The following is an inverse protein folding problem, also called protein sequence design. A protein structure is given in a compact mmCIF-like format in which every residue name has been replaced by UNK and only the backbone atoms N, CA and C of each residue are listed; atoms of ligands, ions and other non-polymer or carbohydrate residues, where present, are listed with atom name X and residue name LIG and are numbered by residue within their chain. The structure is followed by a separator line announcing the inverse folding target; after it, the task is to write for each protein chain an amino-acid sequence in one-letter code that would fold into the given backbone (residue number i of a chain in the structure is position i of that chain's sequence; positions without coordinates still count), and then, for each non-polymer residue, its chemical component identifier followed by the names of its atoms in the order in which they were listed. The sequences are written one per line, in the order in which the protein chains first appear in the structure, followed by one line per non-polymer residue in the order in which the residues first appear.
data_IF_120749883214
#
_entry.id   IF_120749883214
#
_cell.length_a   1.000
_cell.length_b   1.000
_cell.length_c   1.000
_cell.angle_alpha   90.00
_cell.angle_beta   90.00
_cell.angle_gamma   90.00
#
_symmetry.space_group_name_H-M   'P 1'
#
loop_
_entity.id
_entity.type
_entity.pdbx_description
1 polymer ?
#
# COMPACT_ATOMS: atom_id res chain seq x y z
N UNK A 1 -10.44 -1.44 8.73
CA UNK A 1 -9.93 -2.06 7.66
C UNK A 1 -8.53 -1.39 7.39
N UNK A 2 -7.44 -2.33 6.85
CA UNK A 2 -6.20 -1.78 6.62
C UNK A 2 -6.56 -0.30 5.77
N UNK A 3 -7.41 0.10 4.63
CA UNK A 3 -7.79 1.62 4.60
C UNK A 3 -8.03 2.45 5.16
N UNK A 4 -8.05 2.04 6.44
CA UNK A 4 -9.00 3.70 7.11
C UNK A 4 -7.93 3.88 7.82
N UNK A 5 -6.87 2.77 8.20
CA UNK A 5 -5.32 3.42 9.04
C UNK A 5 -4.51 3.53 7.73
N UNK A 6 -4.13 3.42 6.81
CA UNK A 6 -3.50 3.93 5.19
C UNK A 6 -4.41 5.43 5.16
N UNK A 7 -5.37 5.48 5.40
CA UNK A 7 -6.17 6.77 5.36
C UNK A 7 -5.45 7.73 6.16
N UNK A 8 -5.58 7.33 7.64
CA UNK A 8 -4.97 8.46 8.77
C UNK A 8 -3.62 8.49 8.50
N UNK A 9 -3.33 7.28 8.46
CA UNK A 9 -1.55 7.80 8.38
C UNK A 9 -1.14 8.82 7.15
N UNK A 10 -1.44 8.69 6.10
CA UNK A 10 -1.72 9.85 5.08
C UNK A 10 -2.01 11.48 6.02
N UNK A 11 -3.19 11.73 6.63
CA UNK A 11 -3.68 13.14 6.91
C UNK A 11 -2.35 12.60 7.70
N UNK A 12 -1.81 11.99 8.40
CA UNK A 12 -0.80 12.73 9.45
C UNK A 12 0.32 13.09 9.09
N UNK A 13 0.50 12.85 8.19
CA UNK A 13 1.29 12.82 6.96
C UNK A 13 1.44 14.52 6.23
N UNK A 14 0.48 14.93 5.84
CA UNK A 14 -0.23 16.16 5.01
C UNK A 14 -0.09 16.85 6.45
N UNK A 15 -0.64 16.50 7.73
CA UNK A 15 -0.64 17.68 8.74
C UNK A 15 0.72 18.05 9.28
N UNK A 16 2.23 16.98 8.93
CA UNK A 16 3.60 17.46 9.03
C UNK A 16 3.83 18.47 8.40
N UNK A 17 3.50 18.70 7.19
CA UNK A 17 3.79 19.93 6.23
C UNK A 17 3.83 21.09 6.61
N UNK A 18 2.70 21.22 7.57
CA UNK A 18 3.57 22.80 8.51
C UNK A 18 4.25 22.44 9.30
N UNK A 19 4.68 21.73 9.94
CA UNK A 19 5.61 21.11 11.05
C UNK A 19 6.94 21.63 11.36
N UNK A 20 7.41 22.09 9.87
CA UNK A 20 8.94 21.97 10.09
C UNK A 20 9.82 23.12 10.79
N UNK A 21 9.23 24.61 11.23
CA UNK A 21 9.47 25.36 12.26
C UNK A 21 9.81 24.41 13.74
N UNK A 22 8.88 23.80 14.11
CA UNK A 22 8.81 22.97 15.46
C UNK A 22 9.77 21.70 14.97
N UNK A 23 9.76 21.55 13.60
CA UNK A 23 11.30 20.25 13.83
C UNK A 23 12.76 21.06 13.40
N UNK A 24 12.83 21.81 13.12
CA UNK A 24 13.90 22.80 13.10
C UNK A 24 14.10 23.00 14.38
N UNK A 25 13.43 23.50 15.49
CA UNK A 25 13.76 24.42 16.42
C UNK A 25 14.13 22.99 17.60
N UNK A 26 13.22 21.77 17.50
CA UNK A 26 13.99 20.65 18.42
C UNK A 26 15.38 20.00 17.95
N UNK A 27 16.05 20.24 16.41
CA UNK A 27 17.13 19.98 15.62
C UNK A 27 17.98 20.91 16.25
N UNK A 28 17.65 21.86 16.48
CA UNK A 28 18.85 23.23 17.15
C UNK A 28 19.33 22.99 18.10
N UNK A 29 18.20 22.31 19.04
CA UNK A 29 18.00 22.28 20.80
C UNK A 29 19.13 21.08 20.71
N UNK A 30 19.13 19.97 20.04
CA UNK A 30 19.79 18.83 19.81
C UNK A 30 20.95 18.74 19.34
N UNK A 31 21.71 19.86 18.19
CA UNK A 31 22.45 20.10 17.52
C UNK A 31 23.37 21.27 17.20
N UNK A 32 24.57 21.56 17.77
CA UNK A 32 25.01 22.69 18.14
C UNK A 32 25.58 23.28 16.64
N UNK A 33 25.05 23.04 15.79
CA UNK A 33 25.96 23.30 14.39
C UNK A 33 25.15 23.86 13.09
N UNK A 34 25.22 24.96 12.57
CA UNK A 34 24.80 25.98 11.78
C UNK A 34 24.92 25.16 10.39
N UNK A 35 24.16 25.70 9.84
CA UNK A 35 24.01 25.20 7.94
C UNK A 35 25.22 25.52 7.23
N UNK A 36 25.46 24.10 6.54
CA UNK A 36 27.05 24.16 5.90
C UNK A 36 26.74 25.30 5.05
N UNK A 37 25.93 25.97 4.14
CA UNK A 37 25.82 26.41 2.95
C UNK A 37 25.36 28.06 2.94
N UNK A 38 24.89 28.24 4.37
CA UNK A 38 24.70 29.72 4.91
C UNK A 38 25.85 30.50 4.87
N UNK A 39 27.45 30.08 4.69
CA UNK A 39 28.49 30.55 4.48
C UNK A 39 29.25 30.71 3.00
N UNK A 40 28.80 29.63 2.44
CA UNK A 40 29.16 29.64 1.22
C UNK A 40 29.11 30.36 0.12
N UNK A 41 29.83 30.60 -0.97
CA UNK A 41 30.27 31.91 -2.15
C UNK A 41 28.89 31.21 -3.18
N UNK A 42 27.94 31.95 -3.40
CA UNK A 42 27.30 31.98 -4.67
C UNK A 42 28.15 32.26 -5.72
N UNK A 43 28.04 31.65 -6.71
CA UNK A 43 28.21 31.44 -7.73
C UNK A 43 27.37 32.26 -8.92
N UNK A 44 27.60 33.47 -9.28
CA UNK A 44 26.84 34.42 -10.25
C UNK A 44 27.15 33.66 -11.85
N UNK A 45 25.59 33.43 -11.92
CA UNK A 45 25.68 32.55 -13.54
C UNK A 45 25.84 33.72 -14.49
N UNK A 46 26.32 33.80 -15.73
CA UNK A 46 26.61 34.46 -16.57
C UNK A 46 25.10 34.86 -17.42
N UNK A 47 24.64 36.17 -17.42
CA UNK A 47 23.43 36.17 -17.58
C UNK A 47 23.54 36.79 -19.36
N UNK A 48 22.58 36.19 -20.56
CA UNK A 48 22.38 36.39 -21.87
C UNK A 48 21.71 37.79 -22.30
N UNK A 49 21.48 38.71 -22.86
CA UNK A 49 20.72 39.46 -23.57
C UNK A 49 19.05 39.52 -23.43
N UNK A 50 18.78 38.30 -23.28
CA UNK A 50 17.37 37.69 -23.32
C UNK A 50 17.25 37.43 -22.66
N UNK A 51 17.97 37.17 -21.18
CA UNK A 51 17.57 36.84 -19.25
C UNK A 51 16.64 38.05 -18.65
N UNK A 52 15.54 37.63 -18.85
CA UNK A 52 14.76 38.98 -18.22
C UNK A 52 15.20 39.48 -16.77
N UNK A 53 14.80 40.64 -15.86
CA UNK A 53 15.26 41.22 -14.87
C UNK A 53 15.01 40.14 -13.77
N UNK A 54 14.69 38.90 -13.76
CA UNK A 54 14.33 38.31 -12.63
C UNK A 54 15.69 38.68 -11.58
N UNK A 55 15.58 37.93 -10.54
CA UNK A 55 16.48 37.70 -9.66
C UNK A 55 17.05 36.47 -9.49
N UNK A 56 17.54 35.74 -9.56
CA UNK A 56 18.08 34.39 -9.51
C UNK A 56 17.59 34.15 -8.02
N UNK A 57 16.65 32.99 -7.99
CA UNK A 57 16.16 32.76 -6.56
C UNK A 57 17.58 31.32 -6.17
N UNK A 58 18.17 31.87 -4.65
CA UNK A 58 19.06 31.44 -4.47
C UNK A 58 18.55 30.65 -2.75
N UNK A 59 18.26 29.46 -2.46
CA UNK A 59 17.41 28.98 -1.46
C UNK A 59 18.66 28.73 -0.65
N UNK A 60 19.33 28.83 0.74
CA UNK A 60 20.07 28.59 1.36
C UNK A 60 19.63 28.23 3.09
N UNK A 61 20.52 27.43 3.59
CA UNK A 61 19.76 26.93 4.64
C UNK A 61 18.75 26.23 4.98
N UNK A 62 18.40 26.71 5.96
CA UNK A 62 16.81 26.58 6.85
C UNK A 62 15.71 26.33 5.32
N UNK A 63 15.93 27.11 4.74
CA UNK A 63 14.74 27.42 2.85
C UNK A 63 15.68 26.56 2.07
N UNK A 64 16.56 26.14 2.16
CA UNK A 64 17.18 25.12 1.32
C UNK A 64 16.28 23.61 1.44
N UNK A 65 17.22 23.64 2.86
CA UNK A 65 16.23 22.47 3.67
C UNK A 65 14.90 22.44 3.42
N UNK A 66 14.29 23.05 3.64
CA UNK A 66 12.61 22.98 3.48
C UNK A 66 12.37 22.95 2.34
N UNK A 67 12.55 23.82 1.40
CA UNK A 67 12.33 23.20 -0.21
C UNK A 67 12.72 22.12 -1.12
N UNK A 68 14.33 21.92 -0.86
CA UNK A 68 15.09 21.20 -1.54
C UNK A 68 14.25 19.78 -0.95
N UNK A 69 14.62 19.12 0.32
CA UNK A 69 14.10 18.29 0.68
C UNK A 69 13.48 17.85 1.79
N UNK A 70 12.84 18.47 2.94
CA UNK A 70 11.94 18.37 3.40
C UNK A 70 10.40 18.34 3.05
N UNK A 71 9.79 19.21 2.01
CA UNK A 71 8.94 19.18 1.41
C UNK A 71 8.77 18.19 0.59
N UNK A 72 9.79 17.75 -0.39
CA UNK A 72 9.75 16.72 -1.43
C UNK A 72 9.64 15.40 -0.99
N UNK A 73 10.62 15.24 0.31
CA UNK A 73 10.52 13.70 0.89
C UNK A 73 8.74 13.54 1.31
N UNK A 74 8.19 14.58 1.92
CA UNK A 74 6.73 14.36 2.32
C UNK A 74 5.87 14.27 0.86
N UNK A 75 6.09 14.91 0.08
CA UNK A 75 4.97 15.12 -0.66
C UNK A 75 5.62 13.58 -1.87
N UNK A 76 6.71 13.29 -1.67
CA UNK A 76 6.88 11.64 -2.42
C UNK A 76 5.99 10.63 -1.61
N UNK A 77 6.25 10.72 -0.28
CA UNK A 77 5.70 10.08 0.57
C UNK A 77 4.03 9.69 0.38
N UNK A 78 3.37 11.21 0.54
CA UNK A 78 1.90 11.44 0.48
C UNK A 78 1.70 10.43 -1.04
N UNK A 79 2.61 10.89 -1.77
CA UNK A 79 2.09 10.28 -3.32
C UNK A 79 2.23 8.78 -3.27
N UNK A 80 3.10 8.35 -2.88
CA UNK A 80 3.22 7.43 -3.00
C UNK A 80 2.03 6.16 -1.82
N UNK A 81 2.17 6.81 -0.60
CA UNK A 81 0.87 6.33 -0.01
C UNK A 81 -0.54 6.58 -0.33
N UNK A 82 -0.96 7.23 -1.29
CA UNK A 82 -2.35 7.91 -1.79
C UNK A 82 -2.23 7.05 -3.05
N UNK A 83 -1.06 6.42 -4.04
CA UNK A 83 -1.38 5.47 -4.69
C UNK A 83 -1.48 4.06 -4.69
N UNK A 84 -0.39 4.30 -3.20
CA UNK A 84 -1.00 2.65 -2.42
C UNK A 84 -2.48 2.42 -2.27
N UNK A 85 -3.21 3.36 -1.35
CA UNK A 85 -4.35 3.48 -0.73
C UNK A 85 -5.43 3.56 -1.41
N UNK A 86 -5.38 3.46 -2.88
CA UNK A 86 -6.14 3.13 -4.14
C UNK A 86 -5.84 1.89 -4.37
N UNK A 87 -4.87 1.06 -4.62
CA UNK A 87 -4.75 -0.19 -5.00
C UNK A 87 -5.36 -0.76 -3.83
N UNK A 88 -5.19 -0.38 -2.48
CA UNK A 88 -5.83 -1.19 -1.24
C UNK A 88 -7.55 -0.99 -1.31
N UNK A 89 -8.39 -0.12 -1.79
CA UNK A 89 -9.53 0.04 -1.75
C UNK A 89 -9.94 -0.85 -3.26
N UNK A 90 -9.30 -0.76 -4.32
CA UNK A 90 -9.47 -1.12 -4.85
C UNK A 90 -9.88 -3.17 -4.89
N UNK A 91 -8.97 -3.59 -4.42
CA UNK A 91 -9.00 -4.93 -3.77
C UNK A 91 -10.02 -5.10 -2.37
N UNK A 92 -10.18 -3.84 -1.26
CA UNK A 92 -10.84 -3.81 -0.45
C UNK A 92 -12.66 -3.69 -1.16
N UNK A 93 -13.16 -3.36 -2.55
CA UNK A 93 -14.01 -3.50 -3.30
C UNK A 93 -14.10 -4.65 -3.66
N UNK A 94 -13.24 -5.47 -4.15
CA UNK A 94 -13.33 -6.62 -4.86
C UNK A 94 -13.62 -7.69 -3.35
N UNK A 95 -12.76 -7.44 -2.64
CA UNK A 95 -12.94 -8.97 -1.33
C UNK A 95 -13.72 -8.19 -0.26
N UNK A 96 -13.55 -7.15 -0.13
CA UNK A 96 -14.05 -6.51 0.99
C UNK A 96 -15.41 -7.75 2.00
N UNK A 97 -16.58 -7.71 1.05
CA UNK A 97 -17.36 -8.61 0.84
C UNK A 97 -17.21 -10.57 2.12
N UNK A 98 -15.49 -10.88 2.06
CA UNK A 98 -15.12 -11.68 2.95
C UNK A 98 -15.09 -11.51 4.02
N UNK A 99 -14.89 -10.43 4.70
CA UNK A 99 -14.47 -9.69 6.00
C UNK A 99 -16.00 -9.68 6.76
N UNK A 100 -16.63 -8.73 5.60
CA UNK A 100 -17.81 -8.13 6.51
C UNK A 100 -19.25 -8.57 6.06
N UNK A 101 -19.12 -10.05 5.70
CA UNK A 101 -20.61 -10.66 5.03
C UNK A 101 -21.43 -10.96 6.32
N UNK A 102 -20.86 -10.98 7.58
CA UNK A 102 -21.69 -10.72 8.88
C UNK A 102 -22.39 -9.57 9.34
N UNK A 103 -22.04 -8.30 8.12
CA UNK A 103 -22.91 -7.14 8.76
C UNK A 103 -23.98 -6.43 7.62
N UNK A 104 -23.22 -7.32 6.53
CA UNK A 104 -24.08 -7.18 4.97
C UNK A 104 -25.05 -7.84 5.19
N UNK A 105 -26.70 -7.40 4.14
CA UNK A 105 -27.76 -7.91 3.84
C UNK A 105 -27.00 -8.63 3.08
N UNK A 106 -28.58 -9.77 2.51
CA UNK A 106 -28.00 -10.73 1.71
C UNK A 106 -28.01 -9.93 -0.02
N UNK A 107 -28.10 -8.93 -0.37
CA UNK A 107 -28.83 -8.60 -1.32
C UNK A 107 -27.05 -7.62 -2.31
N UNK A 108 -26.96 -7.22 -1.03
CA UNK A 108 -25.38 -6.26 -1.28
C UNK A 108 -24.83 -7.38 -1.09
N UNK A 109 -24.50 -8.62 -0.37
CA UNK A 109 -23.47 -9.90 -0.36
C UNK A 109 -23.79 -10.43 -1.94
N UNK A 110 -24.77 -10.85 -2.54
CA UNK A 110 -25.26 -11.15 -3.78
C UNK A 110 -24.55 -10.54 -5.08
N UNK A 111 -24.75 -8.61 -4.83
CA UNK A 111 -24.02 -7.98 -5.67
C UNK A 111 -22.25 -8.24 -5.28
N UNK A 112 -21.98 -8.36 -4.47
CA UNK A 112 -20.64 -8.30 -4.22
C UNK A 112 -19.70 -9.59 -4.72
N UNK A 113 -20.45 -10.52 -4.52
CA UNK A 113 -20.34 -11.96 -5.06
C UNK A 113 -20.65 -12.18 -6.32
N UNK A 114 -21.50 -11.32 -7.16
CA UNK A 114 -21.36 -11.23 -8.84
C UNK A 114 -20.49 -10.63 -9.45
N UNK A 115 -19.85 -9.46 -9.04
CA UNK A 115 -19.01 -8.52 -8.86
C UNK A 115 -17.33 -9.72 -8.78
N UNK A 116 -17.25 -10.15 -7.92
CA UNK A 116 -16.14 -11.30 -7.92
C UNK A 116 -16.28 -11.90 -8.48
N UNK A 117 -17.58 -12.56 -9.03
CA UNK A 117 -17.38 -14.07 -10.03
C UNK A 117 -17.10 -13.22 -11.28
N UNK A 118 -17.35 -12.36 -11.43
CA UNK A 118 -17.18 -11.81 -13.17
C UNK A 118 -15.95 -11.31 -12.92
N UNK A 119 -14.59 -11.40 -12.16
CA UNK A 119 -13.18 -11.04 -12.12
C UNK A 119 -12.42 -12.02 -12.22
N UNK A 120 -13.18 -13.38 -11.42
CA UNK A 120 -12.63 -14.68 -11.59
C UNK A 120 -13.52 -15.82 -11.74
N UNK A 121 -14.03 -15.49 -13.18
CA UNK A 121 -14.92 -16.71 -13.55
C UNK A 121 -14.28 -18.19 -14.21
N UNK A 122 -13.30 -18.30 -14.03
CA UNK A 122 -12.22 -19.17 -14.25
C UNK A 122 -11.97 -19.81 -13.62
N UNK A 123 -12.13 -19.54 -12.50
CA UNK A 123 -11.78 -20.33 -10.74
C UNK A 123 -13.04 -20.62 -9.42
N UNK A 124 -13.92 -19.58 -10.06
CA UNK A 124 -15.52 -19.91 -9.12
C UNK A 124 -16.58 -19.90 -10.31
N UNK A 125 -17.42 -20.96 -9.56
CA UNK A 125 -18.32 -21.11 -9.91
C UNK A 125 -20.11 -20.28 -9.60
N UNK A 126 -21.06 -20.25 -11.00
CA UNK A 126 -21.97 -19.50 -10.41
C UNK A 126 -22.71 -20.00 -9.06
N UNK A 127 -22.71 -20.71 -8.80
CA UNK A 127 -23.30 -21.36 -7.44
C UNK A 127 -22.80 -20.59 -6.12
N UNK A 128 -21.80 -20.10 -6.08
CA UNK A 128 -20.63 -19.19 -5.14
C UNK A 128 -21.52 -18.33 -4.34
N UNK A 129 -22.50 -17.87 -5.09
CA UNK A 129 -23.16 -16.27 -4.73
C UNK A 129 -24.17 -17.07 -3.59
N UNK A 130 -25.17 -18.03 -4.05
CA UNK A 130 -25.69 -18.45 -2.90
C UNK A 130 -25.06 -19.53 -1.67
N UNK A 131 -23.59 -20.38 -2.62
CA UNK A 131 -22.79 -21.32 -1.07
C UNK A 131 -22.49 -20.13 0.06
N UNK A 132 -21.94 -18.38 -0.53
CA UNK A 132 -21.70 -17.65 0.27
C UNK A 132 -22.92 -16.79 1.04
N UNK A 133 -24.35 -16.99 1.37
CA UNK A 133 -24.98 -16.93 1.79
C UNK A 133 -25.50 -18.08 2.91
N UNK A 134 -25.37 -18.96 2.19
CA UNK A 134 -25.15 -20.08 3.14
C UNK A 134 -23.89 -20.21 4.40
N UNK A 135 -23.09 -19.67 3.96
CA UNK A 135 -22.07 -19.63 4.61
C UNK A 135 -22.15 -18.90 5.66
N UNK A 136 -22.27 -17.36 5.23
CA UNK A 136 -23.00 -16.64 6.57
C UNK A 136 -23.61 -17.55 7.27
N UNK A 137 -24.80 -17.54 7.00
CA UNK A 137 -25.98 -18.44 8.26
C UNK A 137 -25.26 -19.58 9.02
N UNK A 138 -24.42 -19.94 8.68
CA UNK A 138 -23.55 -21.47 9.12
C UNK A 138 -22.50 -20.33 10.39
N UNK A 139 -21.94 -19.31 9.71
CA UNK A 139 -20.96 -18.89 10.60
C UNK A 139 -22.05 -18.28 11.84
N UNK A 140 -22.85 -17.38 11.26
CA UNK A 140 -24.13 -16.63 12.50
C UNK A 140 -24.35 -18.29 13.37
N UNK A 141 -24.31 -19.28 13.15
CA UNK A 141 -25.16 -20.31 13.74
C UNK A 141 -23.84 -21.14 14.67
N UNK A 142 -22.76 -20.97 14.54
CA UNK A 142 -21.55 -21.05 15.39
C UNK A 142 -20.88 -20.27 16.71
N UNK A 143 -21.50 -19.07 16.31
CA UNK A 143 -20.87 -17.82 16.96
C UNK A 143 -21.80 -17.51 17.25
N UNK A 144 -22.18 -17.50 19.05
CA UNK A 144 -23.19 -16.72 19.48
C UNK A 144 -22.62 -15.18 19.23
N UNK A 145 -21.66 -14.50 18.06
CA UNK A 145 -21.41 -13.64 17.77
C UNK A 145 -22.10 -12.88 17.32
N UNK A 146 -23.07 -11.98 17.53
CA UNK A 146 -23.41 -10.55 17.46
C UNK A 146 -22.66 -9.58 16.13
N UNK A 147 -23.40 -9.23 15.09
CA UNK A 147 -22.55 -8.62 14.02
C UNK A 147 -21.21 -8.15 14.05
N UNK A 148 -20.32 -9.15 13.99
CA UNK A 148 -18.84 -8.19 14.11
C UNK A 148 -18.34 -8.90 12.67
N UNK A 149 -16.98 -8.20 12.10
CA UNK A 149 -16.29 -8.61 11.15
C UNK A 149 -15.57 -9.47 11.64
N UNK A 150 -15.90 -10.28 10.64
CA UNK A 150 -14.55 -11.70 10.88
C UNK A 150 -13.65 -11.21 9.58
N UNK A 151 -12.25 -11.73 10.17
CA UNK A 151 -11.35 -11.48 9.94
C UNK A 151 -10.73 -12.79 8.83
N UNK A 152 -10.56 -12.49 7.13
CA UNK A 152 -10.64 -13.87 6.68
C UNK A 152 -9.75 -15.27 7.04
N UNK A 153 -9.04 -14.76 7.50
CA UNK A 153 -8.00 -15.51 8.26
C UNK A 153 -8.31 -16.76 9.47
N UNK A 154 -9.50 -15.44 10.14
CA UNK A 154 -10.08 -16.34 11.08
C UNK A 154 -11.48 -17.49 10.41
N UNK A 155 -12.32 -17.19 9.28
CA UNK A 155 -13.06 -17.41 8.34
C UNK A 155 -12.12 -19.11 7.57
N UNK A 156 -10.99 -18.71 7.09
CA UNK A 156 -10.68 -19.89 6.83
C UNK A 156 -10.16 -21.07 7.83
N UNK A 157 -9.67 -20.45 9.47
CA UNK A 157 -9.43 -21.59 10.39
C UNK A 157 -10.99 -21.99 10.53
N UNK A 158 -12.10 -21.52 10.90
CA UNK A 158 -13.39 -21.80 11.03
C UNK A 158 -13.84 -22.90 9.96
N UNK A 159 -13.50 -22.97 8.89
CA UNK A 159 -14.10 -23.79 7.97
C UNK A 159 -12.99 -25.12 7.50
N UNK A 160 -11.66 -24.52 7.99
CA UNK A 160 -10.70 -26.32 8.61
C UNK A 160 -11.30 -26.62 9.47
N UNK A 161 -10.97 -25.89 10.63
CA UNK A 161 -11.57 -26.55 12.11
C UNK A 161 -13.15 -27.58 11.78
N UNK A 162 -13.89 -27.10 11.12
CA UNK A 162 -15.32 -28.00 11.42
C UNK A 162 -15.43 -28.92 9.91
N UNK A 163 -14.22 -29.12 9.24
CA UNK A 163 -14.25 -29.88 8.28
C UNK A 163 -15.24 -29.26 6.68
N UNK A 164 -15.70 -28.33 6.78
CA UNK A 164 -16.59 -27.43 5.67
C UNK A 164 -16.04 -27.75 4.82
N UNK A 165 -14.85 -28.20 4.34
CA UNK A 165 -14.19 -27.55 2.83
C UNK A 165 -14.89 -28.39 2.14
N UNK A 166 -15.82 -29.16 2.15
CA UNK A 166 -16.27 -29.71 0.91
C UNK A 166 -17.17 -29.47 0.96
N UNK A 167 -18.29 -28.77 1.93
CA UNK A 167 -19.70 -28.30 2.01
C UNK A 167 -19.43 -26.92 1.25
N UNK A 168 -18.11 -26.27 1.18
CA UNK A 168 -18.19 -25.14 1.25
C UNK A 168 -16.61 -24.45 0.21
N UNK A 169 -16.54 -25.34 -0.95
CA UNK A 169 -15.71 -25.20 -1.84
C UNK A 169 -15.30 -23.78 -2.27
N UNK A 170 -16.12 -23.40 -2.98
CA UNK A 170 -15.90 -21.79 -3.78
C UNK A 170 -15.83 -20.58 -2.88
N UNK A 171 -16.24 -20.78 -1.57
CA UNK A 171 -15.62 -20.16 -0.43
C UNK A 171 -13.93 -20.28 -0.16
N UNK A 172 -13.98 -21.30 0.28
CA UNK A 172 -12.80 -21.76 0.33
C UNK A 172 -11.77 -21.25 -0.80
N UNK A 173 -11.91 -21.88 -1.97
CA UNK A 173 -11.18 -20.56 -2.90
C UNK A 173 -10.96 -19.19 -2.89
N UNK A 174 -12.07 -18.64 -2.94
CA UNK A 174 -11.93 -17.38 -2.57
C UNK A 174 -11.31 -16.80 -1.79
N UNK A 175 -11.06 -17.63 -0.46
CA UNK A 175 -10.58 -17.28 1.01
C UNK A 175 -8.72 -17.59 -0.03
N UNK A 176 -8.59 -18.53 -0.41
CA UNK A 176 -7.25 -18.76 -0.70
C UNK A 176 -6.49 -17.70 -1.70
N UNK A 177 -7.42 -17.20 -2.53
CA UNK A 177 -7.13 -16.07 -3.64
C UNK A 177 -6.63 -15.34 -2.59
N UNK A 178 -7.59 -14.61 -2.50
CA UNK A 178 -7.64 -13.58 -1.23
C UNK A 178 -5.92 -13.65 -0.35
N UNK A 179 -6.10 -15.09 0.65
CA UNK A 179 -4.59 -14.77 1.49
C UNK A 179 -3.08 -14.69 0.35
N UNK A 180 -3.43 -15.70 -0.94
CA UNK A 180 -2.34 -15.08 -1.91
C UNK A 180 -2.09 -13.82 -2.49
N UNK A 181 -3.07 -12.94 -2.72
CA UNK A 181 -2.58 -12.01 -2.86
C UNK A 181 -2.07 -10.96 -1.67
N UNK A 182 -2.54 -11.17 -0.38
CA UNK A 182 -2.11 -10.49 0.59
C UNK A 182 -0.34 -11.14 1.17
N UNK A 183 -0.14 -11.82 0.87
CA UNK A 183 0.92 -12.43 1.11
C UNK A 183 2.35 -12.00 0.11
N UNK A 184 1.70 -11.52 -1.25
CA UNK A 184 2.80 -11.32 -2.29
C UNK A 184 3.23 -9.64 -2.52
N UNK A 185 2.94 -8.76 -1.15
CA UNK A 185 3.52 -7.47 -1.40
C UNK A 185 4.42 -7.00 -0.68
N UNK A 186 5.28 -7.90 0.41
CA UNK A 186 6.20 -7.81 0.91
C UNK A 186 7.39 -9.04 0.42
N UNK A 187 7.27 -9.88 -0.50
CA UNK A 187 8.23 -11.31 -0.57
C UNK A 187 9.00 -10.30 -1.93
N UNK A 188 7.73 -9.87 -2.70
CA UNK A 188 8.28 -9.32 -4.41
C UNK A 188 9.24 -8.07 -4.02
N UNK A 189 9.73 -7.37 -3.51
CA UNK A 189 10.22 -6.20 -3.37
C UNK A 189 12.00 -6.61 -2.48
N UNK A 190 11.50 -7.43 -1.81
CA UNK A 190 12.87 -8.11 -1.08
C UNK A 190 13.86 -8.78 -2.28
N UNK A 191 13.25 -9.33 -2.98
CA UNK A 191 13.75 -10.45 -4.21
C UNK A 191 14.60 -8.99 -5.14
N UNK A 192 13.41 -8.41 -6.06
CA UNK A 192 13.63 -7.57 -6.77
C UNK A 192 14.83 -6.67 -6.24
N UNK A 193 15.02 -5.77 -4.98
CA UNK A 193 16.28 -5.49 -4.29
C UNK A 193 17.42 -6.32 -5.04
N UNK A 194 17.65 -7.27 -3.74
CA UNK A 194 18.67 -8.27 -3.85
C UNK A 194 19.24 -9.08 -5.52
N UNK A 195 18.31 -8.40 -6.52
CA UNK A 195 18.56 -8.67 -8.10
C UNK A 195 18.97 -7.25 -8.57
N UNK A 196 18.99 -5.94 -8.36
CA UNK A 196 18.78 -4.98 -8.51
C UNK A 196 20.16 -4.85 -7.86
N UNK A 197 21.06 -5.12 -6.60
CA UNK A 197 22.40 -5.42 -6.18
C UNK A 197 23.44 -6.64 -7.33
N UNK A 198 23.00 -7.18 -7.78
CA UNK A 198 23.37 -8.47 -8.66
C UNK A 198 23.30 -8.02 -9.55
N UNK A 199 22.21 -7.19 -10.60
CA UNK A 199 22.53 -6.65 -11.48
C UNK A 199 23.03 -5.33 -11.73
N UNK A 200 23.86 -4.76 -10.50
CA UNK A 200 24.34 -3.26 -10.18
C UNK A 200 25.62 -4.24 -10.31
N UNK A 201 26.05 -4.94 -10.00
CA UNK A 201 27.63 -5.85 -9.56
C UNK A 201 27.98 -6.67 -10.54
N UNK A 202 27.14 -7.21 -10.92
CA UNK A 202 27.44 -7.85 -12.16
C UNK A 202 27.36 -7.21 -13.44
N UNK A 203 26.93 -6.01 -13.81
CA UNK A 203 26.77 -5.20 -15.06
C UNK A 203 28.70 -5.10 -15.52
N UNK A 204 28.94 -4.96 -14.73
CA UNK A 204 30.39 -5.44 -14.87
C UNK A 204 31.02 -6.58 -15.87
N UNK A 205 30.26 -7.34 -15.78
CA UNK A 205 30.78 -8.70 -16.67
C UNK A 205 29.54 -9.97 -16.77
N UNK A 206 28.46 -9.11 -16.83
CA UNK A 206 27.38 -10.29 -17.07
C UNK A 206 26.01 -10.16 -18.75
N UNK A 207 25.85 -11.01 -19.19
CA UNK A 207 24.71 -10.40 -20.44
C UNK A 207 23.50 -11.12 -19.91
N UNK A 208 22.23 -10.18 -20.51
CA UNK A 208 20.87 -10.57 -19.87
C UNK A 208 19.81 -11.94 -19.85
N UNK A 209 20.89 -12.56 -20.71
CA UNK A 209 20.24 -13.49 -21.08
C UNK A 209 20.46 -14.63 -19.74
N UNK A 210 21.67 -14.48 -19.39
CA UNK A 210 22.14 -15.44 -18.20
C UNK A 210 21.10 -14.80 -16.69
N UNK A 211 21.16 -13.70 -16.82
CA UNK A 211 20.10 -12.94 -15.71
C UNK A 211 18.90 -13.17 -15.62
N UNK A 212 18.37 -13.34 -16.92
CA UNK A 212 16.53 -14.30 -16.65
C UNK A 212 16.74 -15.42 -15.69
N UNK A 213 17.57 -16.50 -15.97
CA UNK A 213 17.86 -17.31 -16.12
C UNK A 213 17.90 -18.11 -14.33
N UNK A 214 18.34 -16.66 -13.89
CA UNK A 214 19.15 -16.50 -12.24
C UNK A 214 17.65 -16.12 -11.86
N UNK A 215 16.79 -15.52 -12.15
CA UNK A 215 15.65 -15.28 -11.66
C UNK A 215 14.51 -16.04 -11.48
N UNK A 216 14.44 -16.98 -12.11
CA UNK A 216 13.51 -18.08 -12.23
C UNK A 216 13.53 -18.83 -11.08
#
# INVERSE_FOLDING_TARGET
MAVDLLKSLLDFLISQRELFDDYETKANEKTDTQYSDENQRVRKRKRHHNDGPAKEVVLRGKEKLKVDTYLPVLDMLCTELSRRLEAYREINDLFGFLTDFSTKSDAEIRQACTKFNEHYFEDIEPEFIDEMVQYKYFILQLEDTGKKIVPAEESYKLIIGNMAQSTFPNVMTALQIYRSLMITNATGERNFSKMKLIKNCLRSTMSQNRLNSLAT
#
